data_IF_142315211860
#
_entry.id   IF_142315211860
#
_cell.length_a   1.000
_cell.length_b   1.000
_cell.length_c   1.000
_cell.angle_alpha   90.00
_cell.angle_beta   90.00
_cell.angle_gamma   90.00
#
_symmetry.space_group_name_H-M   'P 1'
#
loop_
_entity.id
_entity.type
_entity.pdbx_description
1 polymer ?
#
# COMPACT_ATOMS: atom_id res chain seq x y z
N UNK A 1 1.09 -12.81 4.86
CA UNK A 1 1.57 -11.65 4.93
C UNK A 1 2.33 -11.14 5.55
N UNK A 2 3.35 -10.38 5.46
CA UNK A 2 3.92 -9.80 6.61
C UNK A 2 3.79 -8.21 5.69
N UNK A 3 3.43 -7.56 6.92
CA UNK A 3 2.75 -6.09 7.10
C UNK A 3 4.31 -5.13 7.34
N UNK A 4 5.28 -3.81 7.18
CA UNK A 4 5.66 -3.32 7.26
C UNK A 4 5.43 -1.33 7.48
N UNK A 5 4.80 -1.26 8.64
CA UNK A 5 4.77 0.19 9.00
C UNK A 5 5.45 0.40 10.36
N UNK A 6 5.35 1.66 10.48
CA UNK A 6 5.75 2.40 11.83
C UNK A 6 5.00 2.34 13.13
N UNK A 7 5.61 2.61 14.11
CA UNK A 7 4.86 1.69 15.47
C UNK A 7 3.48 2.11 15.51
N UNK A 8 2.78 3.19 15.35
CA UNK A 8 1.54 4.05 15.27
C UNK A 8 0.69 3.07 14.21
N UNK A 9 1.10 2.38 13.21
CA UNK A 9 0.25 1.18 12.39
C UNK A 9 0.18 -0.09 12.68
N UNK A 10 0.65 -0.65 13.61
CA UNK A 10 0.94 -1.87 14.34
C UNK A 10 -0.51 -2.75 14.33
N UNK A 11 -1.12 -2.29 14.94
CA UNK A 11 -2.79 -2.77 15.36
C UNK A 11 -3.53 -2.57 13.93
N UNK A 12 -3.68 -1.58 13.45
CA UNK A 12 -4.20 -1.05 12.17
C UNK A 12 -4.18 -2.83 11.16
N UNK A 13 -2.42 -2.65 10.85
CA UNK A 13 -1.84 -3.47 10.03
C UNK A 13 -2.26 -5.14 10.20
N UNK A 14 -1.93 -4.72 11.06
CA UNK A 14 -2.74 -6.47 12.07
C UNK A 14 -4.17 -6.64 11.86
N UNK A 15 -5.01 -5.30 12.32
CA UNK A 15 -6.50 -5.97 11.77
C UNK A 15 -6.77 -6.00 10.45
N UNK A 16 -6.22 -5.39 9.57
CA UNK A 16 -6.57 -5.30 8.22
C UNK A 16 -6.09 -6.79 7.86
N UNK A 17 -5.32 -7.92 8.47
CA UNK A 17 -5.29 -9.25 7.95
C UNK A 17 -3.46 -9.35 7.69
N UNK A 18 -2.83 -8.46 8.33
CA UNK A 18 -0.86 -9.21 8.21
C UNK A 18 -0.83 -10.43 9.24
N UNK A 19 -0.82 -11.29 8.80
CA UNK A 19 0.02 -12.45 9.59
C UNK A 19 1.14 -11.57 11.12
N UNK A 20 1.75 -11.18 10.47
CA UNK A 20 3.21 -10.72 11.00
C UNK A 20 2.90 -8.95 10.35
N UNK A 21 3.96 -8.34 11.66
CA UNK A 21 3.75 -6.96 11.31
C UNK A 21 5.13 -6.40 12.08
N UNK A 22 6.05 -5.75 11.18
CA UNK A 22 7.71 -5.02 11.24
C UNK A 22 6.84 -3.37 11.89
N UNK A 23 8.08 -3.18 12.82
CA UNK A 23 8.10 -1.85 13.15
C UNK A 23 9.41 -1.39 12.30
N UNK A 24 9.62 -0.76 10.92
CA UNK A 24 10.47 -0.12 10.63
C UNK A 24 11.44 0.62 11.55
N UNK A 25 10.61 1.65 12.05
CA UNK A 25 11.46 2.68 13.25
C UNK A 25 11.76 1.83 14.42
N UNK A 26 12.08 0.55 14.25
CA UNK A 26 12.33 -0.33 15.44
C UNK A 26 13.36 -1.05 15.55
N UNK A 27 13.36 -1.56 13.66
CA UNK A 27 13.86 -2.63 12.91
C UNK A 27 13.95 -2.68 11.54
N UNK A 28 15.41 -2.90 11.01
CA UNK A 28 15.43 -3.27 9.47
C UNK A 28 15.00 -4.56 9.03
N UNK A 29 13.64 -4.97 8.29
CA UNK A 29 13.71 -6.20 8.01
C UNK A 29 14.30 -7.03 7.02
N UNK A 30 14.80 -6.04 6.46
CA UNK A 30 15.97 -6.83 5.74
C UNK A 30 17.14 -7.43 6.01
N UNK A 31 17.18 -7.54 7.53
CA UNK A 31 18.46 -7.92 8.52
C UNK A 31 17.83 -9.08 9.05
N UNK A 32 16.44 -9.14 9.06
CA UNK A 32 15.74 -10.43 9.94
C UNK A 32 16.38 -11.99 8.93
N UNK A 33 17.15 -11.86 7.53
CA UNK A 33 17.07 -13.31 7.40
C UNK A 33 16.30 -13.97 6.24
N UNK A 34 15.00 -13.36 6.57
CA UNK A 34 13.90 -13.79 5.95
C UNK A 34 13.82 -13.52 4.36
N UNK A 35 12.97 -14.19 3.80
CA UNK A 35 12.93 -14.16 2.23
C UNK A 35 11.17 -14.00 1.92
N UNK A 36 11.30 -12.87 0.91
CA UNK A 36 10.29 -12.86 0.63
C UNK A 36 10.13 -13.71 -1.15
N UNK A 37 8.43 -13.69 -1.25
CA UNK A 37 8.01 -14.27 -2.81
C UNK A 37 8.17 -12.85 -4.03
N UNK A 38 7.22 -11.93 -3.26
CA UNK A 38 7.13 -10.42 -3.51
C UNK A 38 6.89 -9.74 -2.55
N UNK A 39 7.98 -8.44 -2.57
CA UNK A 39 7.94 -7.24 -1.57
C UNK A 39 7.15 -5.96 -2.69
N UNK A 40 6.23 -5.65 -2.08
CA UNK A 40 5.63 -4.13 -2.79
C UNK A 40 5.62 -3.12 -1.87
N UNK A 41 6.01 -2.16 -2.28
CA UNK A 41 6.79 -0.92 -2.10
C UNK A 41 5.93 0.41 -2.30
N UNK A 42 4.35 0.12 -1.73
CA UNK A 42 3.66 1.47 -1.41
C UNK A 42 3.76 2.76 -1.10
N UNK A 43 5.67 2.98 -0.95
CA UNK A 43 5.36 4.65 -0.30
C UNK A 43 6.45 5.33 -0.63
N UNK A 44 7.67 4.06 -1.30
CA UNK A 44 8.68 4.35 -2.44
C UNK A 44 9.79 4.98 -1.21
N UNK A 45 9.82 4.27 0.07
CA UNK A 45 10.75 4.66 1.02
C UNK A 45 12.08 3.22 0.95
N UNK A 46 11.88 2.09 0.03
CA UNK A 46 12.76 1.83 0.26
C UNK A 46 13.41 1.52 -1.46
N UNK A 47 14.18 0.93 -1.62
CA UNK A 47 14.48 0.58 -3.04
C UNK A 47 14.82 -1.05 -3.39
N UNK A 48 15.17 -1.63 -4.66
CA UNK A 48 15.22 -3.17 -4.94
C UNK A 48 16.63 -3.39 -4.35
N UNK A 49 17.55 -2.32 -4.60
CA UNK A 49 19.01 -2.88 -4.07
C UNK A 49 19.09 -3.16 -2.46
N UNK A 50 18.26 -2.92 -1.67
CA UNK A 50 18.18 -2.40 -0.39
C UNK A 50 17.36 -4.12 0.06
N UNK A 51 16.43 -4.27 -0.42
CA UNK A 51 15.62 -5.46 -0.22
C UNK A 51 15.96 -6.48 -0.97
N UNK A 52 16.74 -6.14 -2.24
CA UNK A 52 17.27 -7.79 -3.09
C UNK A 52 17.49 -8.71 -2.06
N UNK A 53 18.34 -8.64 -0.88
CA UNK A 53 19.05 -9.58 -0.19
C UNK A 53 17.66 -11.10 0.26
N UNK A 54 16.45 -9.71 0.75
CA UNK A 54 15.19 -10.39 1.24
C UNK A 54 14.23 -11.13 0.20
N UNK A 55 14.57 -10.84 -0.99
CA UNK A 55 13.92 -11.75 -2.00
C UNK A 55 14.31 -12.45 -2.41
N UNK A 56 13.34 -13.74 -2.26
CA UNK A 56 13.55 -15.65 -2.96
C UNK A 56 14.50 -15.10 -4.73
N UNK A 57 15.41 -16.32 -4.70
CA UNK A 57 15.58 -16.67 -6.17
C UNK A 57 14.50 -16.44 -7.36
N UNK A 58 14.26 -15.52 -8.07
CA UNK A 58 13.11 -15.22 -8.75
C UNK A 58 12.21 -14.44 -8.43
N UNK A 59 12.46 -14.19 -7.27
CA UNK A 59 11.31 -12.87 -6.10
C UNK A 59 11.39 -11.56 -7.17
N UNK A 60 10.03 -11.06 -6.48
CA UNK A 60 9.71 -9.41 -7.32
C UNK A 60 9.85 -8.39 -6.31
N UNK A 61 10.53 -7.43 -7.08
CA UNK A 61 10.07 -6.03 -6.19
C UNK A 61 9.04 -5.59 -7.24
N UNK A 62 8.05 -4.98 -6.62
CA UNK A 62 7.20 -3.90 -7.13
C UNK A 62 6.96 -2.95 -6.53
N UNK A 63 7.76 -1.53 -7.10
CA UNK A 63 7.35 -0.43 -6.63
C UNK A 63 5.78 0.51 -7.45
N UNK A 64 5.07 0.80 -6.09
CA UNK A 64 3.65 1.68 -6.44
C UNK A 64 4.49 2.99 -7.16
N UNK A 65 5.18 3.69 -6.41
CA UNK A 65 5.87 4.76 -7.14
C UNK A 65 7.33 4.56 -7.55
N UNK A 66 7.32 4.99 -8.83
CA UNK A 66 8.43 5.15 -9.95
C UNK A 66 8.84 5.83 -9.77
N UNK A 67 10.36 6.19 -10.29
CA UNK A 67 11.14 6.84 -10.97
C UNK A 67 12.11 6.50 -11.73
N UNK A 68 12.87 7.28 -12.16
CA UNK A 68 13.97 6.92 -13.36
C UNK A 68 15.10 5.88 -13.02
N UNK A 69 15.45 5.52 -11.81
CA UNK A 69 16.36 4.66 -11.17
C UNK A 69 14.86 2.95 -11.34
N UNK A 70 14.18 3.08 -10.89
CA UNK A 70 13.09 1.77 -10.74
C UNK A 70 13.16 1.48 -12.63
N UNK A 71 12.96 2.20 -13.65
CA UNK A 71 12.31 1.96 -15.18
C UNK A 71 13.93 1.86 -15.34
N UNK A 72 15.04 2.14 -15.23
CA UNK A 72 16.45 1.52 -15.63
C UNK A 72 16.47 -0.55 -14.88
N UNK A 73 15.73 0.00 -13.56
CA UNK A 73 16.04 -1.37 -13.07
C UNK A 73 15.37 -2.51 -13.97
N UNK A 74 14.08 -2.48 -13.73
CA UNK A 74 13.27 -3.16 -14.86
C UNK A 74 13.78 -3.21 -15.83
N UNK A 75 14.02 -2.48 -16.77
CA UNK A 75 14.85 -3.25 -17.98
C UNK A 75 15.85 -4.12 -17.95
N UNK A 76 16.88 -3.73 -17.16
CA UNK A 76 17.90 -4.35 -16.45
C UNK A 76 17.81 -6.17 -16.16
N UNK A 77 16.48 -5.71 -15.06
CA UNK A 77 16.23 -7.32 -14.20
C UNK A 77 15.15 -7.94 -15.35
N UNK A 78 14.60 -7.52 -16.24
CA UNK A 78 13.88 -8.20 -17.32
C UNK A 78 15.16 -8.94 -17.86
N UNK A 79 15.92 -8.89 -18.62
CA UNK A 79 17.12 -9.56 -19.21
C UNK A 79 17.85 -10.42 -18.18
N UNK A 80 17.92 -10.25 -17.17
CA UNK A 80 18.74 -11.59 -16.55
C UNK A 80 17.66 -12.79 -15.53
N UNK A 81 18.38 -13.78 -15.53
CA UNK A 81 17.62 -14.97 -14.98
C UNK A 81 16.82 -15.07 -13.41
N UNK A 82 17.18 -13.72 -12.39
CA UNK A 82 17.20 -13.56 -11.47
C UNK A 82 15.92 -13.11 -10.81
N UNK A 83 16.39 -12.37 -9.87
CA UNK A 83 14.63 -11.52 -9.05
C UNK A 83 15.00 -10.31 -9.69
N UNK A 84 13.30 -10.43 -10.11
CA UNK A 84 12.91 -8.61 -10.99
C UNK A 84 12.24 -8.20 -10.14
N UNK A 85 12.17 -6.43 -11.17
CA UNK A 85 11.75 -5.37 -10.55
C UNK A 85 10.66 -5.36 -11.55
N UNK A 86 9.51 -5.24 -11.27
CA UNK A 86 8.16 -4.93 -12.08
C UNK A 86 7.97 -3.95 -11.69
N UNK A 87 7.26 -3.57 -12.49
CA UNK A 87 5.75 -2.16 -12.18
C UNK A 87 5.15 -1.74 -13.77
N UNK A 88 4.17 -0.60 -13.64
CA UNK A 88 3.68 -0.41 -14.81
C UNK A 88 2.61 0.64 -14.04
N UNK A 89 2.07 1.72 -14.99
CA UNK A 89 0.53 2.07 -15.30
C UNK A 89 -0.65 1.29 -14.63
N UNK A 90 -0.82 2.13 -13.50
CA UNK A 90 -2.33 0.98 -13.50
C UNK A 90 -3.31 1.69 -14.39
N UNK A 91 -4.24 0.59 -15.40
CA UNK A 91 -4.91 0.74 -16.31
C UNK A 91 -6.42 0.41 -15.52
N UNK A 92 -7.43 1.39 -15.56
CA UNK A 92 -8.42 1.56 -14.46
C UNK A 92 -9.27 1.56 -15.48
N UNK A 93 -10.31 0.25 -15.08
CA UNK A 93 -11.23 -0.71 -15.98
C UNK A 93 -12.46 -0.72 -15.20
N UNK A 94 -13.96 -0.65 -15.41
CA UNK A 94 -15.10 -0.54 -15.16
C UNK A 94 -14.77 -2.06 -14.30
N UNK A 95 -14.16 -3.04 -14.86
CA UNK A 95 -14.04 -4.63 -14.55
C UNK A 95 -13.39 -4.75 -12.92
N UNK A 96 -12.74 -3.53 -12.94
CA UNK A 96 -11.80 -3.68 -11.77
C UNK A 96 -12.62 -3.11 -10.77
N UNK A 97 -13.25 -2.19 -10.68
CA UNK A 97 -14.71 -1.91 -10.17
C UNK A 97 -15.49 -2.48 -9.79
N UNK A 98 -16.07 -3.49 -10.41
CA UNK A 98 -16.95 -4.27 -10.41
C UNK A 98 -16.25 -5.80 -9.49
N UNK A 99 -15.16 -6.19 -9.69
CA UNK A 99 -14.82 -6.84 -8.39
C UNK A 99 -13.95 -6.25 -7.17
N UNK A 100 -13.93 -5.09 -7.31
CA UNK A 100 -13.55 -4.08 -6.01
C UNK A 100 -14.93 -4.24 -5.15
N UNK A 101 -16.08 -4.15 -6.31
CA UNK A 101 -17.15 -3.74 -5.18
C UNK A 101 -17.47 -5.46 -4.57
N UNK A 102 -17.33 -6.65 -5.58
CA UNK A 102 -17.46 -8.10 -4.87
C UNK A 102 -16.59 -8.14 -3.79
N UNK A 103 -15.25 -7.88 -3.73
CA UNK A 103 -14.56 -8.15 -2.63
C UNK A 103 -15.02 -7.40 -1.17
N UNK A 104 -15.77 -6.24 -1.46
CA UNK A 104 -15.96 -5.75 -0.45
C UNK A 104 -17.64 -5.96 -0.04
N UNK A 105 -18.07 -6.59 -0.95
CA UNK A 105 -19.75 -7.51 0.09
C UNK A 105 -19.68 -8.47 0.22
N UNK A 106 -18.08 -9.31 -0.27
CA UNK A 106 -17.80 -10.83 0.07
C UNK A 106 -17.13 -10.85 1.64
N UNK A 107 -16.72 -9.33 2.31
CA UNK A 107 -15.98 -9.34 3.70
C UNK A 107 -14.24 -9.14 3.30
N UNK A 108 -13.96 -9.43 2.07
CA UNK A 108 -12.59 -9.93 1.68
C UNK A 108 -11.75 -8.58 1.75
N UNK A 109 -12.14 -7.13 1.89
CA UNK A 109 -11.74 -5.91 1.57
C UNK A 109 -12.63 -5.13 2.58
N UNK A 110 -11.33 -4.72 3.60
CA UNK A 110 -12.19 -3.93 4.58
C UNK A 110 -11.23 -2.22 4.36
N UNK A 111 -12.21 -1.15 4.30
CA UNK A 111 -11.75 -0.33 4.22
C UNK A 111 -11.51 0.07 5.45
N UNK A 112 -10.62 1.15 6.20
CA UNK A 112 -9.95 1.81 7.46
C UNK A 112 -10.56 2.78 6.97
N UNK A 113 -11.66 3.65 8.21
CA UNK A 113 -11.74 4.99 7.82
C UNK A 113 -11.74 5.18 8.64
N UNK A 114 -10.34 6.66 8.74
CA UNK A 114 -9.23 7.24 9.44
C UNK A 114 -10.37 8.50 10.24
N UNK A 115 -11.22 8.99 9.71
CA UNK A 115 -11.88 10.11 10.20
C UNK A 115 -13.19 10.66 8.73
N UNK A 116 -14.68 11.23 9.29
CA UNK A 116 -15.79 11.46 8.89
C UNK A 116 -16.02 12.69 8.87
N UNK A 117 -16.15 13.89 7.87
CA UNK A 117 -16.51 15.12 8.11
C UNK A 117 -17.80 14.99 7.35
N UNK A 118 -18.70 16.47 7.61
CA UNK A 118 -19.68 16.84 7.11
C UNK A 118 -19.79 17.51 5.72
N UNK A 119 -20.15 17.29 4.99
CA UNK A 119 -20.02 18.04 3.85
C UNK A 119 -19.61 19.76 4.38
N UNK A 120 -19.78 20.62 4.92
CA UNK A 120 -19.11 21.86 5.26
C UNK A 120 -18.34 22.18 5.95
N UNK A 121 -17.41 20.75 6.16
CA UNK A 121 -16.18 20.95 6.48
C UNK A 121 -15.55 20.31 5.90
N UNK A 122 -15.45 20.06 4.36
CA UNK A 122 -14.96 19.85 3.35
C UNK A 122 -13.47 20.67 3.06
N UNK A 123 -13.00 21.31 3.20
CA UNK A 123 -11.42 22.56 3.06
C UNK A 123 -11.24 22.33 4.66
N UNK A 124 -11.55 21.41 5.86
CA UNK A 124 -10.76 20.96 7.14
C UNK A 124 -10.18 19.74 6.55
N UNK A 125 -11.14 18.88 5.75
CA UNK A 125 -10.65 17.49 5.74
C UNK A 125 -9.66 17.37 4.62
N UNK A 126 -9.54 18.62 3.59
CA UNK A 126 -8.63 18.61 2.75
C UNK A 126 -7.16 18.95 3.39
N UNK A 127 -7.30 19.77 4.20
CA UNK A 127 -6.25 20.46 5.03
C UNK A 127 -5.47 19.31 6.12
N UNK A 128 -6.74 18.21 6.38
CA UNK A 128 -6.40 16.96 7.29
C UNK A 128 -5.23 16.06 6.36
N UNK A 129 -6.16 15.96 4.87
CA UNK A 129 -5.29 15.19 4.00
C UNK A 129 -3.64 15.31 3.93
N UNK A 130 -3.64 16.66 3.28
CA UNK A 130 -2.46 17.52 2.78
C UNK A 130 -1.05 17.44 3.75
N UNK A 131 -1.39 17.11 5.23
CA UNK A 131 -0.34 16.88 6.36
C UNK A 131 0.35 15.54 5.88
N UNK A 132 -0.46 14.37 5.23
CA UNK A 132 0.42 13.50 5.01
C UNK A 132 0.10 12.23 5.92
N UNK A 133 -0.64 12.68 6.94
CA UNK A 133 -0.54 11.39 8.18
C UNK A 133 -1.71 10.89 8.55
N UNK A 134 -2.43 10.48 7.46
CA UNK A 134 -3.97 9.81 7.55
C UNK A 134 -3.70 8.06 7.55
N UNK A 135 -4.74 7.89 8.21
CA UNK A 135 -4.08 6.44 8.51
C UNK A 135 -5.60 5.07 7.71
N UNK A 136 -5.87 6.56 7.14
CA UNK A 136 -7.00 5.13 6.25
C UNK A 136 -7.91 6.37 5.28
N UNK A 137 -9.17 5.83 4.72
CA UNK A 137 -9.95 6.97 3.84
C UNK A 137 -9.99 8.13 5.25
N UNK A 138 -10.33 9.18 4.35
CA UNK A 138 -11.21 10.72 5.04
C UNK A 138 -12.49 10.53 4.02
N UNK A 139 -13.42 10.49 4.77
CA UNK A 139 -15.10 10.35 4.01
C UNK A 139 -15.86 11.73 4.31
N UNK A 140 -16.59 11.96 3.52
CA UNK A 140 -17.13 13.30 3.72
C UNK A 140 -18.69 13.01 3.66
N UNK A 141 -19.68 13.29 4.43
CA UNK A 141 -20.92 12.32 4.99
C UNK A 141 -21.68 13.72 4.17
N UNK A 142 -22.80 12.84 3.65
CA UNK A 142 -23.88 14.25 2.41
C UNK A 142 -25.04 13.50 3.36
N UNK A 143 -25.47 14.68 4.50
CA UNK A 143 -27.11 14.32 4.77
C UNK A 143 -27.77 14.52 4.03
N UNK A 144 -28.50 13.21 3.60
CA UNK A 144 -29.95 13.68 2.50
C UNK A 144 -30.61 13.90 3.38
N UNK A 145 -31.31 15.17 3.97
CA UNK A 145 -32.62 15.37 4.46
C UNK A 145 -33.80 15.29 3.68
N UNK A 146 -34.10 13.74 4.32
CA UNK A 146 -35.46 13.21 3.26
C UNK A 146 -36.65 14.06 4.07
N UNK A 147 -36.83 15.01 3.09
CA UNK A 147 -37.97 16.12 3.29
C UNK A 147 -39.49 15.48 3.69
N UNK A 148 -39.98 15.62 4.28
CA UNK A 148 -41.57 14.62 4.98
C UNK A 148 -42.37 14.78 3.24
#
# INVERSE_FOLDING_TARGET
MTGVCSTTNLEMVKFIGADKVIDYTQEDYTKRGEVYDLILDTVGKTSFLHCKKSLKPKGIYLPVVMNLTELVQIIWTSMTGGKKVKGGVADESVEDLDFFKELFEAGQLKPVIDRCYPLEKTAEAFRYVEKGHKKGNVVITVEHNKKP
#
